data_IF_585201426999
#
_entry.id   IF_585201426999
#
_cell.length_a   1.000
_cell.length_b   1.000
_cell.length_c   1.000
_cell.angle_alpha   90.00
_cell.angle_beta   90.00
_cell.angle_gamma   90.00
#
_symmetry.space_group_name_H-M   'P 1'
#
loop_
_entity.id
_entity.type
_entity.pdbx_description
1 polymer ?
#
# COMPACT_ATOMS: atom_id res chain seq x y z
N UNK A 1 8.60 -9.43 9.34
CA UNK A 1 7.42 -10.01 8.22
C UNK A 1 5.65 -9.71 8.32
N UNK A 2 5.42 -9.15 9.35
CA UNK A 2 3.87 -9.16 9.12
C UNK A 2 4.15 -7.41 9.28
N UNK A 3 4.81 -7.17 10.61
CA UNK A 3 4.58 -5.51 10.04
C UNK A 3 5.07 -5.25 8.94
N UNK A 4 5.88 -5.16 8.05
CA UNK A 4 6.25 -4.94 6.31
C UNK A 4 4.34 -4.52 5.94
N UNK A 5 4.00 -6.19 5.70
CA UNK A 5 2.40 -6.00 5.38
C UNK A 5 1.84 -5.13 5.58
N UNK A 6 1.52 -5.30 7.07
CA UNK A 6 0.73 -4.26 7.46
C UNK A 6 0.74 -2.43 6.97
N UNK A 7 2.25 -2.36 7.13
CA UNK A 7 2.42 -1.06 6.65
C UNK A 7 2.23 -1.28 5.46
N UNK A 8 2.79 -1.52 4.32
CA UNK A 8 2.01 -1.85 3.05
C UNK A 8 0.04 -1.44 2.99
N UNK A 9 -0.36 -2.05 3.55
CA UNK A 9 -1.95 -2.38 3.45
C UNK A 9 -2.25 -0.55 4.06
N UNK A 10 -1.30 -0.34 4.70
CA UNK A 10 -1.95 1.03 5.38
C UNK A 10 -1.78 2.32 3.80
N UNK A 11 -0.53 1.94 3.50
CA UNK A 11 -0.22 3.07 2.21
C UNK A 11 -1.07 2.53 0.95
N UNK A 12 -1.74 1.48 0.89
CA UNK A 12 -2.39 1.42 -0.25
C UNK A 12 -3.49 2.06 0.09
N UNK A 13 -4.26 1.48 1.48
CA UNK A 13 -5.43 2.04 1.82
C UNK A 13 -5.73 3.61 1.56
N UNK A 14 -4.66 4.19 2.48
CA UNK A 14 -4.40 5.87 2.40
C UNK A 14 -4.30 6.60 1.20
N UNK A 15 -3.91 5.57 0.10
CA UNK A 15 -3.69 5.94 -1.24
C UNK A 15 -5.24 6.09 -1.91
N UNK A 16 -6.18 4.98 -1.93
CA UNK A 16 -7.01 4.40 -2.01
C UNK A 16 -8.53 5.31 -1.46
N UNK A 17 -7.84 6.02 -0.63
CA UNK A 17 -8.65 7.22 -0.03
C UNK A 17 -8.66 8.35 -0.57
N UNK A 18 -7.23 8.78 -1.26
CA UNK A 18 -7.07 9.84 -1.66
C UNK A 18 -7.04 9.88 -3.05
N UNK A 19 -7.71 8.98 -3.95
CA UNK A 19 -7.23 8.66 -5.01
C UNK A 19 -7.69 9.89 -6.28
N UNK A 20 -8.80 10.76 -5.28
CA UNK A 20 -9.41 12.14 -6.49
C UNK A 20 -7.78 13.01 -6.33
N UNK A 21 -6.44 12.97 -5.54
CA UNK A 21 -5.31 13.33 -5.88
C UNK A 21 -4.40 13.26 -6.62
N UNK A 22 -4.07 11.52 -7.12
CA UNK A 22 -3.07 11.79 -7.62
C UNK A 22 -1.60 10.73 -6.67
N UNK A 23 -1.64 11.58 -5.75
CA UNK A 23 -0.98 11.21 -4.63
C UNK A 23 -1.03 11.25 -3.34
N UNK A 24 -0.41 10.77 -2.47
CA UNK A 24 -0.47 11.03 -0.65
C UNK A 24 0.63 11.22 -0.30
N UNK A 25 0.66 11.99 1.12
CA UNK A 25 2.14 11.74 1.75
C UNK A 25 1.58 10.84 3.02
N UNK A 26 1.80 9.61 3.63
CA UNK A 26 1.49 8.96 4.95
C UNK A 26 3.28 8.69 5.28
N UNK A 27 2.95 9.11 6.84
CA UNK A 27 3.72 9.10 7.60
C UNK A 27 5.32 9.94 6.59
N UNK A 28 5.43 10.52 6.38
CA UNK A 28 5.93 11.59 5.88
C UNK A 28 6.65 10.70 3.97
N UNK A 29 5.91 9.46 3.97
CA UNK A 29 6.18 8.94 2.36
C UNK A 29 5.81 9.41 1.89
N UNK A 30 5.97 9.60 0.72
CA UNK A 30 5.14 10.32 -0.38
C UNK A 30 4.50 8.60 -1.16
N UNK A 31 3.17 8.50 -1.12
CA UNK A 31 2.67 7.05 -2.05
C UNK A 31 1.72 8.08 -3.25
N UNK A 32 2.32 7.37 -4.49
CA UNK A 32 1.72 6.93 -5.89
C UNK A 32 1.18 6.67 -5.89
N UNK A 33 0.71 6.19 -7.51
CA UNK A 33 -0.45 5.01 -8.18
C UNK A 33 0.58 3.92 -8.96
N UNK A 34 1.96 4.28 -9.09
CA UNK A 34 3.34 3.28 -9.51
C UNK A 34 3.64 2.90 -8.26
N UNK A 35 3.92 3.09 -7.18
CA UNK A 35 3.68 2.64 -5.46
C UNK A 35 2.64 1.82 -4.98
N UNK A 36 1.57 2.18 -5.52
CA UNK A 36 0.28 1.52 -5.02
C UNK A 36 0.38 -0.23 -6.05
N UNK A 37 0.72 0.00 -7.25
CA UNK A 37 0.78 -1.04 -8.37
C UNK A 37 1.78 -2.21 -7.90
N UNK A 38 3.26 -1.50 -7.13
CA UNK A 38 4.44 -2.47 -6.88
C UNK A 38 3.67 -3.32 -5.68
N UNK A 39 2.85 -2.41 -5.02
CA UNK A 39 2.65 -3.28 -3.29
C UNK A 39 1.58 -4.27 -3.62
N UNK A 40 0.75 -3.96 -4.71
CA UNK A 40 -0.12 -5.19 -4.31
C UNK A 40 0.19 -6.63 -4.64
N UNK A 41 1.01 -6.73 -5.92
CA UNK A 41 1.34 -8.21 -5.72
C UNK A 41 1.99 -8.68 -4.82
N UNK A 42 2.74 -8.11 -4.26
CA UNK A 42 3.05 -8.61 -2.53
C UNK A 42 2.02 -9.01 -1.78
N UNK A 43 1.28 -8.36 -1.68
CA UNK A 43 0.10 -8.32 -0.86
C UNK A 43 -0.84 -9.30 -0.91
N UNK A 44 -1.05 -9.36 -2.31
CA UNK A 44 -2.23 -10.89 -2.98
C UNK A 44 -1.37 -12.24 -2.76
N UNK A 45 0.15 -11.96 -2.49
CA UNK A 45 1.11 -12.91 -2.05
C UNK A 45 0.33 -13.34 -0.93
N UNK A 46 0.76 -12.33 -0.15
CA UNK A 46 0.81 -12.48 1.25
C UNK A 46 -0.44 -12.98 1.74
N UNK A 47 -2.00 -12.52 1.16
CA UNK A 47 -3.21 -13.31 1.33
C UNK A 47 -3.08 -14.46 0.65
N UNK A 48 -2.42 -14.48 -0.02
CA UNK A 48 -2.72 -16.35 -0.30
C UNK A 48 -1.81 -17.34 0.73
N UNK A 49 -0.91 -16.29 1.14
CA UNK A 49 0.12 -17.40 2.57
C UNK A 49 -1.01 -17.50 3.71
N UNK A 50 -1.67 -16.74 3.99
CA UNK A 50 -2.52 -16.26 5.29
C UNK A 50 -1.67 -15.44 5.92
N UNK A 51 -1.16 -14.40 5.33
CA UNK A 51 -0.12 -13.48 6.06
C UNK A 51 -0.79 -12.26 6.44
#
# INVERSE_FOLDING_TARGET
MNEEIAQARRLVAAFDEAQARGAVAVDGTMVDIASVRLLRNPLDEAEALGL
#
